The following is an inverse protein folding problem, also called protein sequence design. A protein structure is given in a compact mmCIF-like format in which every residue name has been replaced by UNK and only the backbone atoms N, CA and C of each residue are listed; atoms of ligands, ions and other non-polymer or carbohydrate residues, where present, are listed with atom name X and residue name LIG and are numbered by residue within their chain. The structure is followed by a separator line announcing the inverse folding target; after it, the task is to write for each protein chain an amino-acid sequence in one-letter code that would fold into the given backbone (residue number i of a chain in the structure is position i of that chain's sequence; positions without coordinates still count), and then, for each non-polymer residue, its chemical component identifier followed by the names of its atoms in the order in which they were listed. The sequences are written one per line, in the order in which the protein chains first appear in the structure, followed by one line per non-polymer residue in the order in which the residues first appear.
data_IF_653651148507
#
_entry.id   IF_653651148507
#
_cell.length_a   1.000
_cell.length_b   1.000
_cell.length_c   1.000
_cell.angle_alpha   90.00
_cell.angle_beta   90.00
_cell.angle_gamma   90.00
#
_symmetry.space_group_name_H-M   'P 1'
#
loop_
_entity.id
_entity.type
_entity.pdbx_description
1 polymer ?
#
# COMPACT_ATOMS: atom_id res chain seq x y z
N UNK A 1 69.70 47.33 -20.82
CA UNK A 1 67.96 47.40 -20.99
C UNK A 1 67.49 46.60 -20.05
N UNK A 2 66.94 46.97 -19.03
CA UNK A 2 66.43 46.29 -17.84
C UNK A 2 64.72 45.82 -18.55
N UNK A 3 64.82 44.49 -17.85
CA UNK A 3 63.51 44.08 -18.67
C UNK A 3 62.34 44.47 -17.05
N UNK A 4 60.80 44.69 -17.42
CA UNK A 4 59.99 45.36 -16.21
C UNK A 4 59.49 43.88 -15.53
N UNK A 5 59.78 43.84 -14.25
CA UNK A 5 58.82 42.69 -13.48
C UNK A 5 57.83 43.53 -13.37
N UNK A 6 56.53 42.55 -13.42
CA UNK A 6 55.35 42.70 -13.35
C UNK A 6 54.38 42.33 -11.80
N UNK A 7 53.80 42.70 -10.92
CA UNK A 7 53.81 42.22 -9.60
C UNK A 7 52.38 41.34 -10.15
N UNK A 8 52.20 40.29 -9.03
CA UNK A 8 51.32 39.31 -9.05
C UNK A 8 50.22 39.57 -7.92
N UNK A 9 49.20 40.15 -8.49
CA UNK A 9 48.12 40.76 -7.86
C UNK A 9 46.82 40.74 -8.38
N UNK A 10 46.23 39.55 -8.61
CA UNK A 10 44.18 39.37 -8.69
C UNK A 10 44.07 37.73 -8.77
N UNK A 11 44.54 36.64 -8.22
CA UNK A 11 43.97 35.24 -8.21
C UNK A 11 43.28 34.71 -7.21
N UNK A 12 43.73 35.35 -6.07
CA UNK A 12 43.03 34.88 -4.47
C UNK A 12 41.35 35.40 -4.45
N UNK A 13 41.13 36.24 -5.19
CA UNK A 13 39.50 36.95 -4.90
C UNK A 13 38.60 36.08 -5.90
N UNK A 14 38.81 35.78 -6.90
CA UNK A 14 38.01 34.96 -7.70
C UNK A 14 37.62 33.47 -7.06
N UNK A 15 38.89 33.12 -6.74
CA UNK A 15 38.30 31.76 -5.74
C UNK A 15 37.33 31.77 -5.00
N UNK A 16 37.63 32.82 -3.80
CA UNK A 16 36.30 32.85 -3.04
C UNK A 16 35.00 33.42 -3.34
N UNK A 17 34.79 33.72 -4.20
CA UNK A 17 33.58 34.14 -5.21
C UNK A 17 32.77 33.16 -5.56
N UNK A 18 33.54 32.13 -6.46
CA UNK A 18 32.96 30.86 -7.11
C UNK A 18 32.57 29.98 -5.63
N UNK A 19 33.16 29.80 -4.53
CA UNK A 19 33.32 29.03 -3.58
C UNK A 19 31.44 29.68 -2.64
N UNK A 20 31.60 30.74 -2.80
CA UNK A 20 30.44 31.19 -2.12
C UNK A 20 29.12 30.73 -3.00
N UNK A 21 29.11 31.03 -4.39
CA UNK A 21 27.75 30.97 -5.13
C UNK A 21 27.75 29.45 -4.98
N UNK A 22 28.46 28.23 -5.02
CA UNK A 22 28.55 27.00 -4.63
C UNK A 22 27.70 26.80 -3.40
N UNK A 23 28.05 27.29 -2.43
CA UNK A 23 27.60 27.30 -1.01
C UNK A 23 26.36 27.63 -0.84
N UNK A 24 25.86 28.73 -1.27
CA UNK A 24 24.68 29.22 -2.23
C UNK A 24 23.38 28.18 -2.84
N UNK A 25 23.98 27.79 -3.77
CA UNK A 25 23.62 26.85 -4.66
C UNK A 25 22.64 25.40 -3.87
N UNK A 26 23.96 24.82 -2.90
CA UNK A 26 23.98 23.58 -2.40
C UNK A 26 22.32 23.95 -0.88
N UNK A 27 22.37 25.42 -0.71
CA UNK A 27 21.04 25.52 0.38
C UNK A 27 19.94 25.25 -0.27
N UNK A 28 19.87 25.82 -1.78
CA UNK A 28 18.16 25.97 -2.39
C UNK A 28 18.38 24.09 -2.89
N UNK A 29 18.95 23.25 -2.37
CA UNK A 29 18.44 21.99 -2.81
C UNK A 29 17.54 21.08 -1.84
N UNK A 30 17.84 21.42 -0.56
CA UNK A 30 17.12 21.01 0.59
C UNK A 30 15.77 21.16 1.56
N UNK A 31 14.60 21.68 0.43
CA UNK A 31 13.36 21.83 1.03
C UNK A 31 13.53 20.21 1.28
N UNK A 32 13.37 19.97 2.62
CA UNK A 32 12.71 18.38 3.07
C UNK A 32 11.35 18.26 2.70
N UNK A 33 10.65 17.95 1.91
CA UNK A 33 9.35 17.71 2.03
C UNK A 33 8.39 17.72 2.91
N UNK A 34 7.55 19.05 3.30
CA UNK A 34 6.67 18.81 4.63
C UNK A 34 6.23 17.97 5.21
N UNK A 35 6.35 17.50 6.57
CA UNK A 35 6.13 16.48 7.53
C UNK A 35 4.58 16.04 7.06
N UNK A 36 4.45 15.10 6.90
CA UNK A 36 2.84 14.13 6.82
C UNK A 36 1.74 14.74 7.67
N UNK A 37 0.79 15.61 7.22
CA UNK A 37 0.29 16.40 7.88
C UNK A 37 -1.56 15.67 7.34
N UNK A 38 -2.31 16.18 8.07
CA UNK A 38 -3.73 15.66 7.87
C UNK A 38 -4.55 16.66 9.06
N UNK A 39 -4.02 17.85 9.04
CA UNK A 39 -4.63 18.96 9.50
C UNK A 39 -5.53 19.95 9.05
N UNK A 40 -5.62 19.73 7.49
CA UNK A 40 -6.89 20.13 6.67
C UNK A 40 -7.17 18.55 5.49
N UNK A 41 -8.28 18.73 5.05
CA UNK A 41 -8.71 17.79 4.23
C UNK A 41 -8.09 17.38 2.91
N UNK A 42 -7.34 18.39 2.42
CA UNK A 42 -6.40 18.76 1.15
C UNK A 42 -5.24 18.40 1.70
N UNK A 43 -5.01 18.62 2.90
CA UNK A 43 -3.12 18.12 3.33
C UNK A 43 -3.37 16.43 3.59
N UNK A 44 -4.66 15.96 4.01
CA UNK A 44 -4.38 14.55 4.33
C UNK A 44 -4.61 13.47 3.01
N UNK A 45 -5.22 14.35 1.91
CA UNK A 45 -5.21 14.03 0.60
C UNK A 45 -3.91 13.79 -0.39
N UNK A 46 -3.26 14.83 0.18
CA UNK A 46 -1.86 15.51 -0.60
C UNK A 46 -0.62 14.35 -0.14
N UNK A 47 -0.85 14.30 1.68
CA UNK A 47 -0.06 13.68 1.41
C UNK A 47 0.14 12.16 2.07
N UNK A 48 -1.07 11.36 1.77
CA UNK A 48 -1.54 10.05 1.10
C UNK A 48 -1.11 9.91 -0.09
N UNK A 49 -0.73 10.70 -1.49
CA UNK A 49 -0.54 10.59 -2.54
C UNK A 49 0.98 10.71 -2.70
N UNK A 50 1.76 11.94 -1.90
CA UNK A 50 3.01 11.43 -1.72
C UNK A 50 3.89 10.18 -0.79
N UNK A 51 3.41 10.27 -0.22
CA UNK A 51 3.64 8.64 0.79
C UNK A 51 3.55 7.25 0.17
N UNK A 52 2.39 7.30 -0.84
CA UNK A 52 2.46 6.25 -2.10
C UNK A 52 3.13 6.05 -3.39
N UNK A 53 3.32 7.16 -3.73
CA UNK A 53 4.28 7.69 -4.61
C UNK A 53 5.86 7.67 -4.23
N UNK A 54 6.30 7.49 -3.02
CA UNK A 54 7.50 7.38 -2.29
C UNK A 54 7.41 5.87 -1.55
N UNK A 55 6.43 5.30 -1.71
CA UNK A 55 6.67 3.95 -0.71
C UNK A 55 6.56 3.82 0.29
N UNK A 56 6.64 4.95 1.42
CA UNK A 56 6.49 5.24 2.64
C UNK A 56 4.94 4.66 2.91
N UNK A 57 4.64 3.35 3.11
CA UNK A 57 3.58 2.46 3.81
C UNK A 57 3.43 2.61 5.21
N UNK A 58 4.36 2.59 5.80
CA UNK A 58 4.23 2.88 7.53
C UNK A 58 3.51 4.38 7.31
N UNK A 59 4.57 5.70 6.76
CA UNK A 59 3.79 6.98 6.50
C UNK A 59 2.63 7.07 6.36
N UNK A 60 1.38 6.39 5.77
CA UNK A 60 0.73 6.36 4.61
C UNK A 60 -0.46 5.40 5.74
N UNK A 61 -0.03 4.40 6.68
CA UNK A 61 -1.06 3.72 7.49
C UNK A 61 -1.09 4.86 8.25
N UNK A 62 -0.19 5.16 9.28
CA UNK A 62 -0.37 6.14 9.89
C UNK A 62 -1.06 7.75 9.59
N UNK A 63 -1.13 8.24 8.85
CA UNK A 63 -1.79 9.07 8.15
C UNK A 63 -3.18 8.94 7.81
N UNK A 64 -3.56 7.74 7.25
CA UNK A 64 -4.81 7.14 7.03
C UNK A 64 -5.58 6.80 8.04
N UNK A 65 -5.20 6.56 9.37
CA UNK A 65 -5.75 5.98 10.62
C UNK A 65 -5.45 6.80 11.76
N UNK A 66 -6.52 7.04 13.02
CA UNK A 66 -6.32 7.35 13.96
C UNK A 66 -5.26 6.85 15.18
N UNK A 67 -4.51 7.61 15.81
CA UNK A 67 -3.29 7.35 16.39
C UNK A 67 -3.84 5.91 16.98
N UNK A 68 -5.02 5.48 17.77
CA UNK A 68 -5.41 4.34 18.58
C UNK A 68 -5.41 3.67 17.34
N UNK A 69 -6.08 3.51 16.56
CA UNK A 69 -6.67 2.38 15.29
C UNK A 69 -5.13 2.23 14.66
N UNK A 70 -4.36 2.84 14.10
CA UNK A 70 -2.93 2.93 13.83
C UNK A 70 -2.50 1.94 15.15
N UNK A 71 -2.31 1.83 15.71
CA UNK A 71 -1.83 1.08 17.05
C UNK A 71 -2.70 -0.15 17.47
N UNK A 72 -3.47 -0.43 17.13
CA UNK A 72 -4.24 -1.74 17.04
C UNK A 72 -4.35 -2.24 15.59
N UNK A 73 -3.92 -1.53 14.66
CA UNK A 73 -3.61 -2.27 13.53
C UNK A 73 -2.29 -3.28 12.96
N UNK A 74 -1.57 -2.05 14.18
CA UNK A 74 0.04 -2.67 14.15
C UNK A 74 -0.13 -3.80 15.29
N UNK A 75 -0.31 -3.94 16.42
CA UNK A 75 -0.57 -5.12 16.72
C UNK A 75 -1.28 -6.36 16.64
N UNK A 76 -2.25 -5.72 15.74
CA UNK A 76 -2.71 -7.29 14.57
C UNK A 76 -2.29 -7.90 13.63
N UNK A 77 -0.73 -6.57 13.23
CA UNK A 77 -0.12 -7.08 12.19
C UNK A 77 1.25 -8.35 12.97
N UNK A 78 1.33 -7.64 13.86
CA UNK A 78 2.68 -8.37 14.56
C UNK A 78 1.78 -9.47 15.23
N UNK A 79 0.44 -9.45 15.70
CA UNK A 79 0.00 -11.33 16.18
C UNK A 79 -0.20 -12.04 15.02
N UNK A 80 -0.55 -11.68 13.47
CA UNK A 80 -0.53 -12.18 12.34
C UNK A 80 0.80 -12.95 12.16
N UNK A 81 1.95 -12.13 12.27
CA UNK A 81 3.00 -12.29 11.89
C UNK A 81 4.21 -13.31 13.01
N UNK A 82 3.35 -13.52 14.04
CA UNK A 82 3.35 -13.73 15.22
C UNK A 82 3.31 -15.59 14.65
N UNK A 83 2.57 -15.93 13.99
CA UNK A 83 1.64 -17.46 13.12
C UNK A 83 1.89 -17.38 11.87
N UNK A 84 2.78 -17.28 11.06
CA UNK A 84 3.68 -17.41 10.26
C UNK A 84 2.73 -18.83 9.59
N UNK A 85 2.05 -18.49 8.14
CA UNK A 85 1.07 -19.92 8.12
C UNK A 85 1.98 -20.56 7.29
N UNK A 86 2.16 -21.98 7.23
CA UNK A 86 2.93 -22.86 6.87
C UNK A 86 3.09 -22.42 5.08
N UNK A 87 4.13 -22.21 4.71
CA UNK A 87 4.32 -22.33 2.82
C UNK A 87 4.11 -23.74 2.42
N UNK A 88 3.86 -23.87 1.50
CA UNK A 88 4.70 -25.28 0.67
C UNK A 88 5.45 -25.61 0.62
N UNK A 89 6.01 -26.47 0.65
CA UNK A 89 7.74 -26.73 0.76
C UNK A 89 7.87 -26.29 -1.32
N UNK A 90 6.49 -26.21 -2.00
CA UNK A 90 6.65 -26.03 -3.01
C UNK A 90 6.73 -24.58 -3.46
N UNK A 91 5.73 -23.81 -2.87
CA UNK A 91 6.48 -21.51 -2.95
C UNK A 91 7.53 -21.62 -2.10
N UNK A 92 8.03 -22.37 -0.92
CA UNK A 92 9.47 -22.25 -0.85
C UNK A 92 10.67 -22.44 -1.74
N UNK A 93 10.29 -23.73 -2.27
CA UNK A 93 11.38 -23.75 -3.17
C UNK A 93 11.23 -22.74 -4.50
N UNK A 94 9.83 -22.69 -4.84
CA UNK A 94 9.89 -21.45 -6.30
C UNK A 94 9.92 -20.21 -5.95
N UNK A 95 9.92 -19.86 -4.90
CA UNK A 95 10.43 -18.35 -4.81
C UNK A 95 12.21 -18.32 -4.51
N UNK A 96 12.40 -19.39 -3.72
CA UNK A 96 14.64 -19.44 -3.58
C UNK A 96 14.71 -19.72 -5.11
N UNK A 97 14.16 -20.56 -5.68
CA UNK A 97 14.83 -20.78 -7.28
C UNK A 97 14.44 -18.86 -7.84
N UNK A 98 13.66 -17.82 -7.62
CA UNK A 98 13.83 -16.89 -8.43
C UNK A 98 14.72 -16.20 -8.24
N UNK A 99 14.92 -15.99 -6.51
CA UNK A 99 15.48 -15.28 -5.67
C UNK A 99 16.92 -15.67 -6.00
N UNK A 100 17.17 -16.70 -6.54
CA UNK A 100 19.10 -17.27 -6.66
C UNK A 100 18.80 -16.75 -8.37
N UNK A 101 17.95 -17.02 -9.25
CA UNK A 101 17.97 -16.78 -10.66
C UNK A 101 18.14 -15.31 -10.69
N UNK A 102 17.78 -14.24 -9.87
CA UNK A 102 17.48 -12.63 -9.96
C UNK A 102 18.94 -11.96 -9.66
N UNK A 103 19.14 -13.07 -8.06
CA UNK A 103 20.76 -12.10 -7.52
C UNK A 103 21.47 -12.70 -7.93
N UNK A 104 21.92 -13.62 -8.70
CA UNK A 104 23.31 -14.52 -8.88
C UNK A 104 24.28 -13.69 -9.75
N UNK A 105 25.45 -13.93 -9.33
CA UNK A 105 26.46 -13.20 -10.57
C UNK A 105 26.53 -13.73 -11.84
N UNK A 106 25.71 -12.38 -12.26
CA UNK A 106 25.53 -12.25 -14.05
C UNK A 106 24.23 -12.54 -14.61
N UNK A 107 23.67 -12.82 -13.41
CA UNK A 107 22.29 -12.83 -13.58
C UNK A 107 21.17 -12.04 -14.85
N UNK A 108 21.26 -10.74 -14.80
CA UNK A 108 21.52 -9.80 -16.43
C UNK A 108 21.35 -10.01 -17.34
N UNK A 109 22.80 -10.83 -17.77
CA UNK A 109 23.28 -11.26 -18.95
C UNK A 109 22.54 -12.62 -19.31
N UNK A 110 21.94 -13.80 -18.25
CA UNK A 110 21.53 -15.21 -18.35
C UNK A 110 20.18 -14.72 -18.74
N UNK A 111 19.14 -13.61 -17.95
CA UNK A 111 17.75 -13.32 -17.73
C UNK A 111 17.87 -13.00 -19.74
N UNK A 112 18.67 -11.90 -19.75
CA UNK A 112 18.76 -10.93 -21.10
C UNK A 112 18.72 -11.86 -22.35
N UNK A 113 19.81 -13.31 -22.47
CA UNK A 113 19.76 -14.23 -23.29
C UNK A 113 18.73 -15.09 -23.12
N UNK A 114 18.01 -14.98 -22.26
CA UNK A 114 16.95 -15.91 -21.95
C UNK A 114 15.70 -15.92 -22.54
N UNK A 115 15.43 -14.36 -22.39
CA UNK A 115 14.23 -13.41 -22.82
C UNK A 115 14.06 -13.43 -24.55
N UNK A 116 15.84 -12.62 -24.86
CA UNK A 116 15.52 -12.47 -26.36
C UNK A 116 14.57 -13.49 -27.56
N UNK A 117 14.51 -14.88 -27.37
CA UNK A 117 13.29 -15.44 -28.17
C UNK A 117 12.10 -15.05 -27.92
N UNK A 118 11.88 -14.72 -26.59
CA UNK A 118 10.28 -14.01 -26.28
C UNK A 118 9.94 -12.84 -26.90
N UNK A 119 11.07 -12.24 -27.01
CA UNK A 119 10.90 -10.75 -27.35
C UNK A 119 10.97 -10.64 -28.86
N UNK A 120 11.70 -11.77 -29.60
CA UNK A 120 11.45 -11.46 -30.75
C UNK A 120 10.32 -12.03 -31.50
N UNK A 121 9.27 -12.99 -30.70
CA UNK A 121 8.04 -13.80 -30.59
C UNK A 121 7.09 -12.45 -30.57
N UNK A 122 7.08 -11.31 -29.56
CA UNK A 122 6.33 -10.28 -29.69
C UNK A 122 6.27 -9.09 -30.84
N UNK A 123 7.28 -9.12 -31.20
CA UNK A 123 8.41 -8.62 -32.02
C UNK A 123 7.34 -9.10 -33.64
N UNK A 124 7.01 -10.10 -33.80
CA UNK A 124 6.76 -10.81 -34.97
C UNK A 124 5.17 -10.83 -35.23
N UNK A 125 4.33 -9.92 -34.56
CA UNK A 125 3.35 -9.72 -34.17
C UNK A 125 2.72 -11.13 -33.82
N UNK A 126 3.31 -12.21 -33.19
CA UNK A 126 2.36 -13.70 -33.19
C UNK A 126 1.74 -13.62 -31.66
N UNK A 127 1.29 -12.15 -31.05
CA UNK A 127 0.84 -12.45 -29.69
C UNK A 127 -0.63 -12.17 -29.42
N UNK A 128 -1.48 -13.30 -29.90
CA UNK A 128 -2.68 -13.79 -29.56
C UNK A 128 -2.98 -14.21 -28.04
N UNK A 129 -1.69 -14.25 -27.25
CA UNK A 129 -1.98 -14.43 -25.81
C UNK A 129 -1.68 -13.05 -25.08
N UNK A 130 -1.37 -11.98 -25.20
CA UNK A 130 -1.39 -10.34 -24.40
C UNK A 130 -2.82 -9.93 -24.63
N UNK A 131 -3.57 -9.95 -25.57
CA UNK A 131 -5.01 -9.48 -25.97
C UNK A 131 -6.40 -10.38 -25.03
N UNK A 132 -5.64 -11.68 -24.33
CA UNK A 132 -6.99 -12.62 -23.66
C UNK A 132 -6.12 -11.98 -22.81
N UNK A 133 -5.12 -12.37 -22.03
CA UNK A 133 -4.66 -11.82 -20.82
C UNK A 133 -5.15 -10.40 -20.67
N UNK A 134 -4.85 -9.29 -21.15
CA UNK A 134 -5.41 -7.83 -20.74
C UNK A 134 -6.94 -8.28 -20.50
N UNK A 135 -7.87 -8.83 -21.05
CA UNK A 135 -9.26 -8.76 -20.62
C UNK A 135 -9.46 -10.00 -19.66
N UNK A 136 -8.73 -10.73 -19.22
CA UNK A 136 -8.94 -11.61 -18.10
C UNK A 136 -8.57 -10.80 -16.95
N UNK A 137 -7.15 -9.85 -16.86
CA UNK A 137 -6.97 -8.78 -15.93
C UNK A 137 -7.66 -7.77 -15.88
N UNK A 138 -8.74 -6.87 -16.88
CA UNK A 138 -9.64 -5.89 -16.81
C UNK A 138 -10.71 -6.53 -15.86
N UNK A 139 -11.24 -7.87 -16.47
CA UNK A 139 -12.18 -8.25 -15.89
C UNK A 139 -12.35 -8.44 -14.28
N UNK A 140 -10.61 -9.15 -14.35
CA UNK A 140 -10.74 -8.95 -12.23
C UNK A 140 -10.51 -7.94 -11.76
N UNK A 141 -9.27 -7.20 -12.44
CA UNK A 141 -9.47 -5.89 -11.65
C UNK A 141 -10.81 -4.74 -11.45
N UNK A 142 -11.38 -5.41 -12.41
CA UNK A 142 -12.99 -4.54 -12.14
C UNK A 142 -13.35 -4.94 -11.24
N UNK A 143 -13.54 -6.88 -11.24
CA UNK A 143 -14.58 -7.29 -9.89
C UNK A 143 -13.77 -6.82 -8.69
N UNK A 144 -12.30 -6.41 -8.46
CA UNK A 144 -11.85 -6.53 -7.54
C UNK A 144 -12.13 -4.93 -6.60
N UNK A 145 -11.81 -4.33 -7.73
CA UNK A 145 -12.63 -2.68 -7.54
C UNK A 145 -13.68 -2.59 -6.90
N UNK A 146 -14.93 -3.24 -7.39
CA UNK A 146 -15.96 -3.65 -6.89
C UNK A 146 -16.39 -4.17 -5.54
N UNK A 147 -15.72 -4.76 -5.68
CA UNK A 147 -15.57 -5.75 -4.08
C UNK A 147 -14.93 -4.84 -3.20
N UNK A 148 -14.42 -4.06 -3.05
CA UNK A 148 -13.83 -3.22 -2.23
C UNK A 148 -14.39 -2.66 -1.06
N UNK A 149 -14.76 -2.80 -0.03
CA UNK A 149 -15.43 -2.89 1.18
C UNK A 149 -14.64 -1.12 1.46
N UNK A 150 -13.39 -1.26 1.10
CA UNK A 150 -12.58 0.33 1.79
C UNK A 150 -13.04 1.45 0.62
N UNK A 151 -13.23 1.15 -0.29
CA UNK A 151 -13.16 2.10 -1.23
C UNK A 151 -15.16 2.93 -1.67
N UNK A 152 -15.21 4.04 -1.20
CA UNK A 152 -16.41 4.83 -1.33
C UNK A 152 -17.10 4.30 -3.07
N UNK A 153 -18.18 4.94 -4.06
CA UNK A 153 -18.57 5.06 -4.85
C UNK A 153 -17.75 6.10 -5.92
N UNK A 154 -17.61 6.83 -5.39
CA UNK A 154 -16.71 7.92 -6.44
C UNK A 154 -15.52 6.95 -6.49
N UNK A 155 -14.21 6.63 -5.36
CA UNK A 155 -12.83 5.92 -5.30
C UNK A 155 -13.01 4.97 -6.18
N UNK A 156 -14.17 4.21 -6.28
CA UNK A 156 -14.63 3.08 -7.73
C UNK A 156 -14.35 3.55 -8.56
N UNK A 157 -14.76 4.28 -9.26
CA UNK A 157 -15.30 5.00 -10.23
C UNK A 157 -13.67 5.03 -10.75
N UNK A 158 -13.19 5.46 -9.93
CA UNK A 158 -11.83 6.39 -10.22
C UNK A 158 -10.73 5.60 -10.46
N UNK A 159 -10.84 4.42 -9.63
CA UNK A 159 -10.11 3.22 -9.74
C UNK A 159 -10.46 2.56 -10.94
N UNK A 160 -11.52 2.55 -11.39
CA UNK A 160 -11.66 1.79 -12.78
C UNK A 160 -11.27 2.63 -13.76
N UNK A 161 -11.07 3.91 -14.18
CA UNK A 161 -11.09 4.75 -14.58
C UNK A 161 -8.84 4.50 -14.75
N UNK A 162 -8.59 4.27 -13.56
CA UNK A 162 -7.16 3.95 -13.45
C UNK A 162 -7.14 2.77 -14.09
N UNK A 163 -7.60 1.80 -13.82
CA UNK A 163 -7.38 0.22 -14.68
C UNK A 163 -7.64 0.71 -16.12
N UNK A 164 -8.70 1.50 -16.73
CA UNK A 164 -8.96 1.30 -17.66
C UNK A 164 -7.51 2.44 -18.99
N UNK A 165 -7.40 3.17 -18.22
CA UNK A 165 -5.66 3.93 -18.39
C UNK A 165 -4.81 2.98 -18.63
N UNK A 166 -4.21 2.04 -17.65
CA UNK A 166 -3.29 1.36 -17.26
C UNK A 166 -3.49 -0.31 -18.48
N UNK A 167 -4.76 -0.41 -18.50
CA UNK A 167 -4.83 -1.33 -20.08
C UNK A 167 -4.54 -0.89 -21.48
N UNK A 168 -5.31 0.27 -21.23
CA UNK A 168 -5.11 1.35 -22.89
C UNK A 168 -3.25 1.50 -23.06
N UNK A 169 -2.79 1.94 -22.16
CA UNK A 169 -1.04 1.73 -21.63
C UNK A 169 -0.56 0.80 -22.13
N UNK A 170 -1.00 -0.28 -21.69
CA UNK A 170 -0.08 -1.77 -22.10
C UNK A 170 -0.66 -2.39 -23.83
N UNK A 171 -1.62 -1.93 -23.60
CA UNK A 171 -2.00 -2.31 -25.32
C UNK A 171 -1.37 -1.38 -26.24
N UNK A 172 -0.90 -0.05 -26.10
CA UNK A 172 -0.17 0.87 -26.77
C UNK A 172 1.50 0.98 -26.58
N UNK A 173 1.73 -0.21 -25.47
CA UNK A 173 3.27 -0.03 -24.72
C UNK A 173 4.10 -1.05 -25.95
N UNK A 174 5.29 -0.51 -26.38
CA UNK A 174 5.76 -1.44 -26.84
C UNK A 174 6.96 -2.68 -26.11
N UNK A 175 6.99 -3.73 -25.14
CA UNK A 175 7.29 -4.60 -24.81
C UNK A 175 8.15 -5.18 -25.38
N UNK A 176 8.78 -5.37 -26.43
CA UNK A 176 9.47 -5.59 -27.52
C UNK A 176 11.01 -4.93 -28.02
N UNK A 177 11.07 -4.16 -27.14
CA UNK A 177 12.01 -2.83 -27.38
C UNK A 177 13.14 -3.67 -26.57
N UNK A 178 14.52 -3.97 -27.02
CA UNK A 178 15.26 -5.01 -26.30
C UNK A 178 16.36 -3.39 -25.20
N UNK A 179 16.39 -2.04 -25.55
CA UNK A 179 16.58 -1.31 -24.69
C UNK A 179 16.58 -1.18 -23.72
N UNK A 180 15.05 -1.19 -23.74
CA UNK A 180 14.00 -1.05 -22.54
C UNK A 180 14.15 -2.53 -21.96
N UNK A 181 13.94 -3.52 -22.42
CA UNK A 181 14.17 -4.85 -21.77
C UNK A 181 15.45 -5.04 -20.66
N UNK A 182 16.21 -4.85 -21.50
CA UNK A 182 17.58 -4.84 -21.14
C UNK A 182 17.51 -3.76 -19.28
N UNK A 183 17.27 -2.70 -19.65
CA UNK A 183 16.88 -1.91 -18.54
C UNK A 183 15.66 -2.75 -17.59
N UNK A 184 15.07 -2.96 -17.95
CA UNK A 184 13.66 -3.87 -16.93
C UNK A 184 14.83 -4.96 -16.28
N UNK A 185 15.25 -5.44 -16.94
CA UNK A 185 16.46 -6.66 -16.02
C UNK A 185 17.15 -6.52 -15.23
N UNK A 186 18.37 -5.15 -15.75
CA UNK A 186 19.18 -4.47 -14.94
C UNK A 186 18.45 -3.81 -13.24
N UNK A 187 17.06 -3.18 -13.29
CA UNK A 187 16.30 -2.77 -12.54
C UNK A 187 15.81 -4.22 -11.70
N UNK A 188 15.13 -4.85 -12.21
CA UNK A 188 14.02 -6.28 -11.51
C UNK A 188 15.41 -7.12 -10.98
N UNK A 189 16.65 -7.24 -11.26
CA UNK A 189 17.99 -7.41 -10.47
C UNK A 189 18.42 -6.91 -9.09
N UNK A 190 18.35 -5.80 -9.37
CA UNK A 190 18.93 -4.86 -8.74
C UNK A 190 17.81 -4.61 -7.74
N UNK A 191 16.86 -4.67 -7.50
CA UNK A 191 15.52 -4.74 -6.78
C UNK A 191 15.85 -6.04 -5.71
N UNK A 192 15.48 -6.88 -6.56
CA UNK A 192 15.53 -8.36 -6.17
C UNK A 192 16.98 -8.11 -5.19
N UNK A 193 17.80 -7.92 -5.50
CA UNK A 193 19.66 -8.00 -4.52
C UNK A 193 19.11 -7.07 -3.26
N UNK A 194 18.40 -5.93 -3.03
CA UNK A 194 17.88 -4.55 -2.54
C UNK A 194 17.09 -5.61 -1.20
N UNK A 195 16.37 -6.31 -1.19
CA UNK A 195 15.20 -7.28 -0.48
C UNK A 195 16.10 -7.82 0.49
N UNK A 196 17.62 -8.35 0.49
CA UNK A 196 18.53 -9.37 1.30
C UNK A 196 17.99 -10.26 1.71
N UNK A 197 16.80 -10.94 0.25
CA UNK A 197 16.18 -12.44 1.25
C UNK A 197 16.23 -13.35 -0.23
N UNK A 198 16.51 -14.59 0.28
CA UNK A 198 16.73 -15.30 -0.56
C UNK A 198 15.88 -16.30 -0.51
N UNK A 199 15.09 -17.06 0.43
CA UNK A 199 13.78 -17.39 0.78
C UNK A 199 12.68 -16.89 1.24
N UNK A 200 11.85 -17.75 1.16
CA UNK A 200 10.11 -17.50 2.08
C UNK A 200 10.68 -17.11 3.39
N UNK A 201 11.23 -18.16 3.68
CA UNK A 201 11.53 -17.92 5.36
C UNK A 201 11.80 -17.02 6.02
N UNK A 202 12.92 -16.43 5.57
CA UNK A 202 13.49 -15.35 4.99
C UNK A 202 12.60 -13.70 5.17
N UNK A 203 11.96 -13.81 4.53
CA UNK A 203 10.70 -13.04 4.22
C UNK A 203 9.93 -12.74 5.10
N UNK A 204 9.24 -14.30 5.73
CA UNK A 204 8.11 -14.10 6.64
C UNK A 204 8.86 -14.01 8.03
N UNK A 205 10.38 -13.91 8.70
CA UNK A 205 10.86 -13.94 9.04
C UNK A 205 11.15 -11.72 9.97
N UNK A 206 10.61 -11.40 8.83
CA UNK A 206 11.10 -9.62 8.87
C UNK A 206 10.46 -9.11 10.02
N UNK A 207 10.85 -8.52 10.64
CA UNK A 207 10.23 -7.26 11.48
C UNK A 207 9.41 -6.74 10.89
N UNK A 208 8.38 -5.55 11.60
CA UNK A 208 7.55 -4.42 10.63
C UNK A 208 8.44 -3.81 9.97
N UNK A 209 9.30 -3.40 10.24
CA UNK A 209 10.25 -2.01 9.93
C UNK A 209 10.86 -2.59 9.00
N UNK A 210 11.01 -4.09 8.71
CA UNK A 210 11.99 -4.64 7.56
C UNK A 210 10.89 -4.69 6.50
N UNK A 211 9.95 -5.52 6.94
CA UNK A 211 8.62 -5.47 6.30
C UNK A 211 8.21 -4.30 4.88
N UNK A 212 7.85 -3.68 5.96
CA UNK A 212 7.49 -1.82 5.45
C UNK A 212 8.40 -1.35 4.39
N UNK A 213 10.15 -1.71 4.81
CA UNK A 213 11.01 -1.13 3.63
C UNK A 213 10.92 -2.34 2.69
N UNK A 214 10.75 -3.24 2.63
CA UNK A 214 10.91 -3.96 1.47
C UNK A 214 9.67 -4.01 0.63
N UNK A 215 8.46 -3.66 1.47
CA UNK A 215 7.61 -3.11 0.40
C UNK A 215 7.51 -1.89 -0.78
N UNK A 216 8.60 -0.98 0.37
CA UNK A 216 8.96 0.40 -0.04
C UNK A 216 9.89 -0.17 -1.55
N UNK A 217 11.06 -0.73 -1.54
CA UNK A 217 11.70 -1.11 -2.17
C UNK A 217 11.15 -1.91 -3.60
N UNK A 218 10.02 -2.36 -3.34
CA UNK A 218 9.22 -3.38 -4.09
C UNK A 218 8.50 -2.53 -5.00
N UNK A 219 7.78 -1.38 -4.48
CA UNK A 219 6.77 -0.44 -4.51
C UNK A 219 8.33 0.64 -5.84
N UNK A 220 9.56 0.76 -5.68
CA UNK A 220 10.22 1.92 -6.41
C UNK A 220 10.73 0.95 -7.15
N UNK A 221 10.92 -0.28 -7.35
CA UNK A 221 11.28 -1.11 -8.47
C UNK A 221 10.16 -1.62 -9.40
N UNK A 222 9.22 -1.64 -9.10
CA UNK A 222 7.60 -1.79 -10.32
C UNK A 222 7.47 -0.37 -10.82
N UNK A 223 7.63 0.72 -9.84
CA UNK A 223 7.30 2.05 -10.44
C UNK A 223 8.59 2.72 -11.56
N UNK A 224 9.89 2.20 -11.06
CA UNK A 224 11.12 2.37 -11.86
C UNK A 224 10.56 1.72 -13.01
N UNK A 225 10.06 0.42 -13.27
CA UNK A 225 9.99 -0.47 -14.48
C UNK A 225 8.59 -0.04 -15.15
N UNK A 226 7.86 0.43 -14.67
CA UNK A 226 6.34 1.08 -15.42
C UNK A 226 7.29 2.61 -15.88
N UNK A 227 7.88 3.18 -15.62
CA UNK A 227 8.75 4.61 -16.16
C UNK A 227 9.23 3.83 -16.83
N UNK A 228 9.98 2.73 -16.98
CA UNK A 228 10.79 2.08 -18.32
C UNK A 228 10.17 2.32 -19.66
N UNK A 229 9.07 1.84 -19.46
CA UNK A 229 8.14 2.04 -20.10
C UNK A 229 6.94 3.21 -20.99
N UNK A 230 7.38 3.90 -19.55
CA UNK A 230 6.82 5.40 -20.48
C UNK A 230 5.36 5.62 -19.52
N UNK A 231 5.23 4.74 -18.20
CA UNK A 231 3.97 4.83 -17.13
C UNK A 231 4.88 5.39 -16.03
N UNK A 232 4.81 6.81 -15.80
CA UNK A 232 5.57 7.47 -14.37
C UNK A 232 4.30 8.11 -13.42
N UNK A 233 4.40 6.38 -12.61
CA UNK A 233 2.78 6.84 -11.69
C UNK A 233 3.59 7.33 -10.60
N UNK A 234 4.43 8.13 -10.04
CA UNK A 234 4.55 8.69 -9.05
C UNK A 234 4.80 10.23 -9.44
N UNK A 235 5.07 10.53 -10.48
CA UNK A 235 4.93 11.85 -10.87
C UNK A 235 3.32 12.22 -11.04
N UNK A 236 2.57 11.26 -11.67
CA UNK A 236 1.18 11.64 -11.41
C UNK A 236 0.57 11.56 -10.54
N UNK A 237 0.87 11.02 -9.28
CA UNK A 237 0.29 10.75 -7.88
C UNK A 237 0.82 12.15 -7.65
N UNK A 238 2.42 12.70 -7.25
CA UNK A 238 2.77 14.14 -6.92
C UNK A 238 1.88 14.98 -7.34
N UNK A 239 1.52 15.34 -9.03
CA UNK A 239 0.95 16.49 -9.79
C UNK A 239 -0.60 16.56 -9.72
N UNK A 240 -1.13 15.55 -8.84
CA UNK A 240 -2.83 15.48 -8.69
C UNK A 240 -3.04 16.80 -7.71
N UNK A 241 -4.29 17.23 -8.78
CA UNK A 241 -4.80 18.39 -7.89
C UNK A 241 -5.72 18.25 -7.22
N UNK A 242 -6.08 18.53 -6.17
CA UNK A 242 -6.25 17.96 -4.62
C UNK A 242 -7.07 19.65 -4.14
N UNK A 243 -8.47 19.39 -4.23
CA UNK A 243 -9.23 20.66 -3.66
C UNK A 243 -10.12 20.24 -3.25
N UNK A 244 -11.00 21.36 -2.04
CA UNK A 244 -11.73 20.90 -1.31
C UNK A 244 -13.19 21.84 -2.28
N UNK A 245 -13.96 20.50 -2.44
CA UNK A 245 -15.50 20.95 -2.98
C UNK A 245 -16.74 21.26 -1.36
N UNK A 246 -16.40 21.02 -0.84
CA UNK A 246 -16.93 20.82 0.53
C UNK A 246 -16.51 20.75 1.74
N UNK A 247 -16.45 21.56 2.91
CA UNK A 247 -16.26 21.50 4.21
C UNK A 247 -16.82 22.00 4.86
N UNK A 248 -17.56 20.97 6.28
CA UNK A 248 -18.62 21.61 7.10
C UNK A 248 -17.84 21.90 8.38
N UNK A 249 -16.54 21.67 8.45
CA UNK A 249 -15.70 21.54 9.81
C UNK A 249 -15.56 20.25 10.23
N UNK A 250 -16.40 19.30 10.23
CA UNK A 250 -16.27 17.98 10.38
C UNK A 250 -16.12 16.94 9.60
N UNK A 251 -17.22 17.04 8.29
CA UNK A 251 -16.78 16.49 6.79
C UNK A 251 -16.39 17.36 5.97
N UNK A 252 -15.63 16.61 5.11
CA UNK A 252 -15.33 17.18 3.68
C UNK A 252 -15.46 16.65 2.67
N UNK A 253 -15.44 17.13 1.02
CA UNK A 253 -15.54 16.52 0.00
C UNK A 253 -14.25 17.50 -0.85
N UNK A 254 -13.28 16.48 -0.92
CA UNK A 254 -12.05 16.45 -1.65
C UNK A 254 -11.98 16.08 -3.40
N UNK A 255 -12.16 17.10 -3.92
CA UNK A 255 -11.94 16.66 -5.35
C UNK A 255 -10.17 16.11 -6.24
N UNK A 256 -9.94 15.17 -6.22
CA UNK A 256 -8.97 14.75 -6.59
C UNK A 256 -9.32 14.83 -8.27
N UNK A 257 -7.99 15.33 -8.72
CA UNK A 257 -7.81 15.54 -10.64
C UNK A 257 -6.24 14.85 -11.18
N UNK A 258 -6.20 13.87 -11.47
CA UNK A 258 -4.76 13.32 -11.86
C UNK A 258 -4.76 12.84 -13.41
N UNK A 259 -3.75 12.50 -13.72
CA UNK A 259 -3.62 12.17 -14.97
C UNK A 259 -2.89 10.72 -15.03
N UNK A 260 -3.10 9.64 -15.73
CA UNK A 260 -2.51 8.57 -15.86
C UNK A 260 -2.34 7.66 -17.12
N UNK A 261 -1.06 7.86 -17.63
CA UNK A 261 -0.60 7.21 -18.88
C UNK A 261 -1.47 8.61 -19.79
N UNK A 262 -1.20 9.80 -19.56
CA UNK A 262 -2.40 10.83 -20.67
C UNK A 262 -3.44 10.89 -20.32
N UNK A 263 -4.00 9.79 -19.59
CA UNK A 263 -5.29 9.94 -19.45
C UNK A 263 -5.95 10.62 -18.08
N UNK A 264 -6.97 11.61 -18.29
CA UNK A 264 -7.49 12.28 -16.69
C UNK A 264 -8.30 11.47 -16.38
N UNK A 265 -7.93 11.72 -15.03
CA UNK A 265 -8.82 10.81 -14.12
C UNK A 265 -9.79 11.91 -12.66
N UNK A 266 -10.60 11.59 -12.12
CA UNK A 266 -11.52 12.33 -11.52
C UNK A 266 -12.13 11.31 -10.75
N UNK A 267 -12.20 12.25 -9.16
CA UNK A 267 -13.02 11.40 -8.26
C UNK A 267 -12.79 12.50 -6.96
N UNK A 268 -14.14 12.06 -6.09
CA UNK A 268 -14.35 12.77 -5.39
C UNK A 268 -14.11 11.46 -4.13
N UNK A 269 -13.35 12.26 -2.78
CA UNK A 269 -12.67 12.11 -1.48
C UNK A 269 -13.51 12.14 -0.45
N UNK A 270 -14.96 11.46 0.14
CA UNK A 270 -15.01 11.90 1.33
C UNK A 270 -13.90 11.98 2.38
N UNK A 271 -14.30 12.97 3.30
CA UNK A 271 -13.14 13.11 4.31
C UNK A 271 -14.22 13.25 5.56
N UNK A 272 -13.12 12.89 7.22
CA UNK A 272 -14.06 12.80 8.12
C UNK A 272 -13.04 13.33 9.01
N UNK A 273 -13.35 14.56 10.03
CA UNK A 273 -12.22 14.82 11.16
C UNK A 273 -12.79 14.42 12.41
N UNK A 274 -11.69 13.70 12.83
CA UNK A 274 -11.77 12.54 14.05
C UNK A 274 -10.55 12.96 14.83
N UNK A 275 -10.36 13.84 16.38
CA UNK A 275 -9.15 14.40 16.99
C UNK A 275 -8.54 15.39 16.42
N UNK A 276 -9.67 16.41 15.81
CA UNK A 276 -8.37 17.23 15.52
C UNK A 276 -7.80 17.25 13.85
N UNK A 277 -7.88 15.82 13.15
CA UNK A 277 -7.28 14.99 12.06
C UNK A 277 -8.55 14.92 10.98
N UNK A 278 -7.92 14.99 9.88
CA UNK A 278 -8.99 14.59 8.83
C UNK A 278 -8.50 13.35 8.20
N UNK A 279 -9.36 11.98 7.69
CA UNK A 279 -9.22 10.44 7.80
C UNK A 279 -9.94 10.70 6.22
N UNK A 280 -10.19 9.91 5.59
CA UNK A 280 -11.23 9.37 4.29
C UNK A 280 -12.10 8.34 5.31
N UNK A 281 -13.47 8.57 4.77
CA UNK A 281 -14.47 8.30 5.85
C UNK A 281 -14.81 6.89 5.25
N UNK A 282 -14.72 6.49 3.88
CA UNK A 282 -15.35 5.01 3.81
C UNK A 282 -13.97 3.97 4.58
N UNK A 283 -12.88 4.25 4.23
CA UNK A 283 -11.40 4.07 4.77
C UNK A 283 -11.95 3.53 6.09
N UNK A 284 -12.10 4.43 7.13
CA UNK A 284 -12.42 4.68 8.88
C UNK A 284 -13.38 4.26 8.76
N UNK A 285 -15.04 4.15 8.41
CA UNK A 285 -15.82 3.88 8.51
C UNK A 285 -15.85 2.03 8.49
N UNK A 286 -15.19 1.54 7.85
CA UNK A 286 -14.95 0.05 7.05
C UNK A 286 -13.85 -0.58 8.03
N UNK A 287 -12.48 -0.20 9.02
CA UNK A 287 -12.15 -0.05 9.98
C UNK A 287 -12.96 -0.29 11.42
N UNK A 288 -14.13 0.69 11.65
CA UNK A 288 -14.36 0.75 12.90
C UNK A 288 -15.77 -0.19 12.42
N UNK A 289 -15.99 -0.79 11.38
CA UNK A 289 -17.21 -1.98 11.11
C UNK A 289 -16.51 -3.20 11.15
N UNK A 290 -14.70 -2.95 11.06
CA UNK A 290 -14.37 -4.65 10.87
C UNK A 290 -13.41 -4.64 12.42
N UNK A 291 -13.71 -3.86 13.40
CA UNK A 291 -12.84 -3.50 15.08
C UNK A 291 -14.05 -2.30 15.70
N UNK A 292 -15.35 -3.02 15.65
CA UNK A 292 -16.05 -2.55 16.88
C UNK A 292 -15.82 -2.37 17.78
N UNK A 293 -15.87 -1.16 18.93
CA UNK A 293 -15.80 -1.03 19.97
C UNK A 293 -16.08 -1.89 21.18
N UNK A 294 -15.60 -2.05 21.75
CA UNK A 294 -16.38 -3.36 22.84
C UNK A 294 -17.57 -2.28 23.64
N UNK A 295 -18.35 -3.12 23.24
CA UNK A 295 -20.02 -2.39 24.06
C UNK A 295 -19.75 -2.46 25.53
N UNK A 296 -19.87 -0.58 25.71
CA UNK A 296 -19.86 0.06 27.00
C UNK A 296 -20.73 -0.71 27.99
N UNK A 297 -20.00 -1.45 28.81
CA UNK A 297 -20.73 -2.25 29.84
C UNK A 297 -21.51 -1.09 30.41
N UNK A 298 -22.25 -0.87 30.52
CA UNK A 298 -23.50 0.14 30.60
C UNK A 298 -23.49 -0.10 32.55
N UNK A 299 -22.47 0.54 33.19
CA UNK A 299 -22.35 0.84 34.83
C UNK A 299 -23.47 1.03 35.10
N UNK A 300 -24.76 0.08 35.23
CA UNK A 300 -26.10 0.15 35.67
C UNK A 300 -25.73 0.85 37.24
N UNK A 301 -25.20 2.07 36.91
CA UNK A 301 -25.59 2.87 38.69
C UNK A 301 -26.85 2.40 39.44
N UNK A 302 -26.81 1.45 40.29
CA UNK A 302 -27.94 1.22 41.04
C UNK A 302 -27.78 1.44 42.32
N UNK A 303 -28.12 2.79 41.74
CA UNK A 303 -28.69 3.86 43.50
C UNK A 303 -29.95 2.83 43.84
N UNK A 304 -29.02 1.92 44.72
CA UNK A 304 -29.98 1.58 46.67
C UNK A 304 -30.48 2.45 46.87
N UNK A 305 -31.49 2.59 46.70
CA UNK A 305 -32.55 3.34 47.37
C UNK A 305 -32.94 2.18 48.75
N UNK A 306 -32.57 2.43 49.94
CA UNK A 306 -32.93 1.51 50.91
C UNK A 306 -34.24 1.77 51.64
N UNK A 307 -35.17 1.14 51.62
CA UNK A 307 -36.14 0.74 52.03
C UNK A 307 -36.04 0.20 53.47
N UNK A 308 -36.51 0.99 54.39
CA UNK A 308 -36.83 0.76 55.82
C UNK A 308 -37.28 -0.19 56.30
N UNK A 309 -37.23 -0.47 57.11
CA UNK A 309 -37.55 -2.54 57.62
C UNK A 309 -38.60 -2.25 58.18
N UNK A 310 -39.66 -3.43 57.71
CA UNK A 310 -40.97 -3.86 58.51
C UNK A 310 -41.10 -5.32 58.81
N UNK A 311 -41.40 -5.95 59.92
CA UNK A 311 -41.12 -6.75 60.72
C UNK A 311 -41.84 -8.19 59.61
N UNK A 312 -41.72 -9.06 59.88
CA UNK A 312 -42.87 -10.41 59.82
C UNK A 312 -42.26 -11.86 59.44
N UNK A 313 -42.18 -12.38 60.50
CA UNK A 313 -41.77 -14.19 60.51
C UNK A 313 -42.99 -15.17 59.77
N UNK A 314 -42.33 -16.74 59.64
CA UNK A 314 -42.72 -17.55 58.66
C UNK A 314 -43.75 -18.74 58.98
N UNK A 315 -43.94 -18.98 58.32
CA UNK A 315 -43.64 -20.11 58.25
C UNK A 315 -43.60 -21.60 56.49
N UNK A 316 -42.72 -22.10 56.85
CA UNK A 316 -42.58 -23.75 56.90
C UNK A 316 -43.01 -24.30 54.67
N UNK A 317 -42.45 -25.34 54.37
CA UNK A 317 -42.42 -26.48 54.18
C UNK A 317 -42.43 -27.34 52.33
N UNK A 318 -41.56 -27.90 52.11
CA UNK A 318 -41.95 -29.14 51.85
C UNK A 318 -41.06 -28.91 50.16
N UNK A 319 -39.97 -29.84 50.06
CA UNK A 319 -39.53 -30.06 48.56
C UNK A 319 -40.49 -31.76 48.36
N UNK A 320 -40.00 -32.46 47.77
CA UNK A 320 -38.40 -32.87 46.27
C UNK A 320 -38.88 -33.41 45.39
N UNK A 321 -37.91 -33.95 44.49
CA UNK A 321 -38.29 -34.66 42.95
C UNK A 321 -38.23 -34.35 41.80
N UNK A 322 -37.73 -34.79 40.83
CA UNK A 322 -37.02 -35.79 40.47
C UNK A 322 -36.85 -35.45 38.75
N UNK A 323 -35.52 -36.10 38.61
CA UNK A 323 -35.65 -36.69 37.37
C UNK A 323 -35.58 -36.36 35.84
N UNK A 324 -34.20 -36.36 35.25
CA UNK A 324 -33.68 -36.53 34.15
C UNK A 324 -34.23 -37.74 33.02
N UNK A 325 -34.36 -38.02 32.04
CA UNK A 325 -33.22 -38.64 31.50
C UNK A 325 -32.99 -38.19 30.19
N UNK A 326 -31.96 -38.44 29.43
CA UNK A 326 -30.76 -38.48 28.54
C UNK A 326 -31.98 -39.39 27.07
N UNK A 327 -31.64 -38.51 26.02
CA UNK A 327 -32.19 -39.73 24.64
C UNK A 327 -30.70 -39.14 23.83
N UNK A 328 -29.60 -39.85 22.93
CA UNK A 328 -29.16 -40.29 22.19
C UNK A 328 -29.62 -40.48 21.07
N UNK A 329 -29.21 -39.73 19.78
CA UNK A 329 -29.32 -40.52 18.22
C UNK A 329 -28.40 -40.21 17.58
N UNK A 330 -27.57 -41.60 17.38
CA UNK A 330 -26.19 -41.65 16.43
C UNK A 330 -26.63 -41.42 14.70
N UNK A 331 -25.30 -41.28 14.11
CA UNK A 331 -25.55 -40.91 12.85
C UNK A 331 -25.71 -42.12 11.95
N UNK A 332 -26.34 -41.64 10.75
CA UNK A 332 -26.05 -42.56 9.57
C UNK A 332 -25.15 -42.42 7.76
N UNK A 333 -24.35 -42.69 7.86
CA UNK A 333 -23.69 -42.92 6.21
C UNK A 333 -24.06 -43.41 5.30
N UNK A 334 -23.82 -43.17 4.51
CA UNK A 334 -23.77 -43.77 2.94
C UNK A 334 -24.25 -43.27 1.88
N UNK A 335 -23.98 -43.10 0.77
CA UNK A 335 -23.44 -43.79 -0.24
C UNK A 335 -23.14 -43.39 -1.74
N UNK A 336 -22.09 -43.65 -2.58
CA UNK A 336 -21.75 -43.95 -3.39
C UNK A 336 -22.64 -43.84 -4.61
N UNK A 337 -22.11 -43.22 -5.74
CA UNK A 337 -21.42 -43.78 -6.29
C UNK A 337 -21.66 -43.04 -8.14
N UNK A 338 -20.88 -42.76 -8.57
CA UNK A 338 -19.83 -43.28 -10.25
C UNK A 338 -21.30 -42.44 -11.48
N UNK A 339 -20.58 -41.36 -11.97
CA UNK A 339 -20.25 -41.46 -13.41
C UNK A 339 -19.31 -40.31 -13.94
#
# INVERSE_FOLDING_TARGET
MPIPTFPPVRRRTAALAIAGACALALAACHHAPPPPSNATPEAAVATSLRLTATGDFDGLMKNRLPPADYTQWRSEWDAAHARPGAASATQDQQFAQIMQMLTEPGAEAKLAKRLQPELAKLRGGKNGTLPIASGILEAAGKQMIADSPQLGPSQKTMATQGLDALIAWTKATDFSDAKKAKKAIDLVCATARQLHVQTLAQWRAQDYAQTMRSYGILWNGLEGLLNIYGLDLANSLETADVSATGNNGTHATIKLDMKLAGRPLSGDWPMVKQAGHWYDAALLEAWQKAHPAPAATASASSTSAVPAASTGSPPASAGPASAAPASSVKPASSGTTHH
#
